data_IF_671523631722
#
_entry.id   IF_671523631722
#
_cell.length_a   1.000
_cell.length_b   1.000
_cell.length_c   1.000
_cell.angle_alpha   90.00
_cell.angle_beta   90.00
_cell.angle_gamma   90.00
#
_symmetry.space_group_name_H-M   'P 1'
#
loop_
_entity.id
_entity.type
_entity.pdbx_description
1 polymer ?
#
# COMPACT_ATOMS: atom_id res chain seq x y z
N UNK A 1 -1.46 -15.21 9.44
CA UNK A 1 -0.62 -15.09 8.11
C UNK A 1 -1.79 -14.98 6.95
N UNK A 2 -2.64 -15.44 6.45
CA UNK A 2 -3.79 -15.22 5.96
C UNK A 2 -4.71 -13.78 5.91
N UNK A 3 -5.36 -13.86 7.28
CA UNK A 3 -5.80 -12.71 7.65
C UNK A 3 -4.70 -10.98 7.12
N UNK A 4 -3.54 -11.46 7.58
CA UNK A 4 -2.63 -10.12 7.41
C UNK A 4 -2.65 -9.69 5.32
N UNK A 5 -2.59 -10.64 5.03
CA UNK A 5 -2.58 -10.70 3.53
C UNK A 5 -3.73 -9.83 2.98
N UNK A 6 -5.30 -10.32 3.14
CA UNK A 6 -6.49 -10.06 3.21
C UNK A 6 -6.15 -8.66 3.87
N UNK A 7 -6.14 -7.91 4.66
CA UNK A 7 -6.24 -6.54 5.36
C UNK A 7 -4.95 -5.83 4.56
N UNK A 8 -3.77 -6.43 4.13
CA UNK A 8 -2.93 -5.80 3.27
C UNK A 8 -3.78 -5.64 1.91
N UNK A 9 -4.64 -6.14 0.86
CA UNK A 9 -5.46 -6.13 -0.05
C UNK A 9 -6.44 -4.79 0.66
N UNK A 10 -7.44 -5.06 1.83
CA UNK A 10 -8.27 -4.08 1.58
C UNK A 10 -7.61 -2.58 2.02
N UNK A 11 -6.16 -2.68 2.44
CA UNK A 11 -5.55 -1.24 2.72
C UNK A 11 -5.18 -0.73 1.36
N UNK A 12 -4.85 -1.43 0.58
CA UNK A 12 -4.24 -1.28 -1.37
C UNK A 12 -5.55 -0.85 -1.41
N UNK A 13 -7.05 -1.23 -1.77
CA UNK A 13 -8.25 -0.86 -2.71
C UNK A 13 -8.68 0.41 -2.08
N UNK A 14 -8.25 0.61 -0.47
CA UNK A 14 -8.67 2.12 0.50
C UNK A 14 -7.88 2.94 -0.34
N UNK A 15 -6.55 3.06 -0.51
CA UNK A 15 -5.45 3.92 -1.04
C UNK A 15 -5.81 4.44 -2.22
N UNK A 16 -5.65 3.30 -2.96
CA UNK A 16 -6.34 3.76 -4.02
C UNK A 16 -7.37 4.48 -4.61
N UNK A 17 -8.12 4.12 -3.77
CA UNK A 17 -9.56 5.04 -3.86
C UNK A 17 -9.32 6.54 -3.20
N UNK A 18 -8.52 6.53 -2.36
CA UNK A 18 -7.95 7.77 -2.03
C UNK A 18 -7.28 8.58 -2.75
N UNK A 19 -6.49 8.14 -3.72
CA UNK A 19 -5.64 8.71 -4.55
C UNK A 19 -6.39 8.66 -5.90
N UNK A 20 -7.51 8.22 -6.25
CA UNK A 20 -8.41 8.68 -7.12
C UNK A 20 -9.72 10.23 -7.17
N UNK A 21 -9.95 10.18 -5.89
CA UNK A 21 -10.79 10.93 -5.32
C UNK A 21 -10.00 12.10 -4.91
N UNK A 22 -8.22 12.22 -5.40
CA UNK A 22 -7.09 12.78 -4.94
C UNK A 22 -6.98 13.83 -3.54
N UNK A 23 -8.00 13.48 -2.77
CA UNK A 23 -8.26 13.79 -1.24
C UNK A 23 -5.97 13.61 -0.62
N UNK A 24 -5.51 14.25 -0.50
CA UNK A 24 -4.41 14.26 0.00
C UNK A 24 -4.07 13.77 1.61
N UNK A 25 -4.97 13.99 3.17
CA UNK A 25 -5.11 13.72 3.85
C UNK A 25 -5.50 12.57 3.86
N UNK A 26 -6.48 11.92 3.05
CA UNK A 26 -6.69 10.50 3.35
C UNK A 26 -5.77 10.02 2.98
N UNK A 27 -5.34 10.27 1.56
CA UNK A 27 -3.91 8.95 0.88
C UNK A 27 -3.05 9.18 1.80
N UNK A 28 -2.23 10.31 2.80
CA UNK A 28 -1.55 10.47 3.63
C UNK A 28 -1.59 9.59 4.77
N UNK A 29 -3.24 8.94 5.41
CA UNK A 29 -3.71 8.40 6.37
C UNK A 29 -3.63 6.72 6.19
N UNK A 30 -3.83 6.63 4.69
CA UNK A 30 -3.93 5.21 3.64
C UNK A 30 -2.78 4.70 4.06
N UNK A 31 -1.38 5.77 3.61
CA UNK A 31 0.32 5.41 3.78
C UNK A 31 0.65 5.03 4.67
N UNK A 32 0.27 5.64 6.01
CA UNK A 32 0.71 5.37 7.26
C UNK A 32 0.37 3.82 7.68
N UNK A 33 -0.88 3.06 7.49
CA UNK A 33 -0.93 1.98 7.15
C UNK A 33 0.04 0.87 7.12
N UNK A 34 0.87 1.04 6.10
CA UNK A 34 1.93 -0.24 5.38
C UNK A 34 3.52 0.20 5.91
N UNK A 35 3.36 1.53 6.82
CA UNK A 35 4.73 2.21 7.20
C UNK A 35 4.65 2.10 9.03
N UNK A 36 3.73 2.17 10.10
CA UNK A 36 3.80 1.93 10.89
C UNK A 36 4.04 0.68 11.32
N UNK A 37 4.67 -0.14 12.23
CA UNK A 37 5.03 -1.20 12.67
C UNK A 37 4.15 -2.20 13.58
N UNK A 38 2.93 -1.02 13.84
CA UNK A 38 2.11 -1.62 14.84
C UNK A 38 1.02 -2.04 13.83
N UNK A 39 0.76 -1.75 12.57
CA UNK A 39 -0.31 -2.03 11.61
C UNK A 39 0.00 -3.22 10.34
N UNK A 40 0.60 -2.44 9.44
CA UNK A 40 0.90 -3.41 8.38
C UNK A 40 2.25 -3.17 8.28
N UNK A 41 3.32 -2.43 9.04
CA UNK A 41 4.34 -1.66 8.44
C UNK A 41 5.33 -3.52 8.88
N UNK A 42 5.66 -3.93 9.72
CA UNK A 42 6.10 -5.25 9.75
C UNK A 42 6.03 -6.29 8.63
N UNK A 43 4.81 -6.68 8.30
CA UNK A 43 4.37 -7.15 7.38
C UNK A 43 4.70 -6.63 5.94
N UNK A 44 4.96 -5.69 5.95
CA UNK A 44 5.20 -5.01 4.45
C UNK A 44 7.06 -4.80 4.23
N UNK A 45 7.75 -4.86 5.70
CA UNK A 45 9.13 -5.02 5.66
C UNK A 45 9.33 -6.33 5.38
N UNK A 46 8.67 -7.49 5.81
CA UNK A 46 9.33 -8.87 5.98
C UNK A 46 8.70 -9.45 4.31
N UNK A 47 7.45 -8.97 3.79
CA UNK A 47 7.29 -9.25 2.29
C UNK A 47 7.26 -7.94 1.13
N UNK A 48 7.61 -6.96 1.71
CA UNK A 48 7.41 -5.84 0.22
C UNK A 48 8.22 -4.65 0.65
N UNK A 49 9.54 -5.21 0.81
CA UNK A 49 10.47 -4.59 1.53
C UNK A 49 10.90 -3.16 0.61
N UNK A 50 10.90 -3.63 -0.39
CA UNK A 50 11.39 -2.20 -1.69
C UNK A 50 9.72 -1.36 -1.62
N UNK A 51 8.96 -1.86 -1.76
CA UNK A 51 7.87 -1.01 -1.59
C UNK A 51 7.22 -0.18 -0.75
N UNK A 52 7.79 -0.65 0.51
CA UNK A 52 7.31 -0.17 1.69
C UNK A 52 8.31 0.75 1.87
N UNK A 53 9.56 0.77 1.31
CA UNK A 53 10.52 2.14 1.30
C UNK A 53 10.09 3.12 0.34
N UNK A 54 9.58 2.43 -1.02
CA UNK A 54 8.78 3.80 -1.64
C UNK A 54 7.70 4.29 -0.73
N UNK A 55 6.56 3.77 -0.33
CA UNK A 55 5.65 4.36 0.69
C UNK A 55 6.02 5.35 1.02
N UNK A 56 6.86 5.22 2.29
CA UNK A 56 7.84 6.52 3.35
C UNK A 56 8.09 7.31 1.90
N UNK A 57 8.71 7.26 0.91
CA UNK A 57 8.98 8.38 -0.03
C UNK A 57 8.09 8.78 -0.26
N UNK A 58 6.77 8.28 -0.64
CA UNK A 58 5.84 8.71 -1.45
C UNK A 58 4.92 9.47 -0.27
N UNK A 59 4.74 9.06 1.54
CA UNK A 59 3.92 10.23 2.43
C UNK A 59 4.68 11.17 2.72
N UNK A 60 6.36 10.92 2.89
CA UNK A 60 7.35 12.45 2.96
C UNK A 60 6.79 13.48 1.28
N UNK A 61 6.78 13.16 0.33
CA UNK A 61 7.11 13.86 -0.53
C UNK A 61 5.42 14.67 -0.57
N UNK A 62 4.04 13.93 -0.33
CA UNK A 62 3.08 14.36 -0.59
C UNK A 62 2.55 15.11 0.86
N UNK A 63 3.32 15.13 1.90
CA UNK A 63 3.54 15.82 3.04
C UNK A 63 4.60 17.30 2.53
N UNK A 64 5.18 17.09 1.70
CA UNK A 64 5.90 18.71 1.24
C UNK A 64 5.43 19.17 0.48
N UNK A 65 5.01 18.27 -0.82
CA UNK A 65 4.31 19.23 -2.00
C UNK A 65 3.22 18.81 -1.94
N UNK A 66 2.06 18.19 -1.45
CA UNK A 66 0.89 18.28 -1.83
C UNK A 66 -0.20 17.28 -3.05
N UNK A 67 -1.20 17.93 -3.38
CA UNK A 67 -1.58 18.29 -4.44
C UNK A 67 -1.08 17.76 -5.86
N UNK A 68 0.26 18.47 -6.53
CA UNK A 68 1.04 19.00 -7.62
C UNK A 68 1.66 17.62 -7.34
N UNK A 69 2.55 16.68 -6.55
CA UNK A 69 2.75 15.83 -6.38
C UNK A 69 2.15 14.63 -6.38
N UNK A 70 1.13 14.55 -5.79
CA UNK A 70 -0.42 13.41 -6.19
C UNK A 70 -0.30 13.20 -7.71
N UNK A 71 -0.74 14.61 -8.51
CA UNK A 71 -1.06 14.40 -9.89
C UNK A 71 0.58 14.29 -10.84
N UNK A 72 1.29 14.12 -10.41
CA UNK A 72 2.43 14.13 -11.28
C UNK A 72 3.04 12.79 -11.30
N UNK A 73 2.16 11.90 -9.54
CA UNK A 73 3.00 10.56 -9.36
C UNK A 73 2.20 9.53 -9.37
N UNK A 74 0.63 10.16 -9.77
CA UNK A 74 -0.40 9.31 -9.76
C UNK A 74 -0.30 8.20 -10.65
N UNK A 75 -0.16 7.53 -11.21
CA UNK A 75 -0.03 6.32 -12.37
C UNK A 75 1.21 5.58 -11.46
N UNK A 76 2.55 6.00 -11.17
CA UNK A 76 3.68 5.64 -10.46
C UNK A 76 2.55 4.92 -9.14
N UNK A 77 2.40 5.54 -8.42
CA UNK A 77 1.24 5.06 -6.95
C UNK A 77 0.38 4.11 -7.11
N UNK A 78 -0.21 4.12 -8.02
CA UNK A 78 -1.35 3.30 -8.55
C UNK A 78 -0.20 1.58 -9.05
N UNK A 79 0.40 1.82 -9.94
CA UNK A 79 1.64 1.02 -10.19
C UNK A 79 1.91 -0.23 -8.96
N UNK A 80 2.47 0.57 -8.59
CA UNK A 80 3.09 0.10 -7.12
C UNK A 80 2.36 -0.52 -6.35
N UNK A 81 0.17 -0.19 -5.92
CA UNK A 81 -0.46 -0.54 -5.14
C UNK A 81 -0.91 -1.93 -6.12
N UNK A 82 -0.59 -1.96 -7.51
CA UNK A 82 -0.91 -2.90 -7.92
C UNK A 82 -0.29 -4.30 -7.98
N UNK A 83 1.15 -3.54 -8.16
CA UNK A 83 2.01 -4.97 -7.49
C UNK A 83 1.76 -5.79 -6.07
N UNK A 84 1.70 -4.87 -4.95
CA UNK A 84 1.66 -5.72 -4.11
C UNK A 84 -0.11 -5.96 -3.94
N UNK A 85 -1.03 -5.60 -4.74
CA UNK A 85 -2.38 -7.08 -4.63
C UNK A 85 -2.05 -7.74 -5.62
N UNK A 86 -1.52 -8.03 -6.62
CA UNK A 86 -1.06 -9.28 -7.23
C UNK A 86 0.04 -10.11 -6.36
N UNK A 87 0.93 -9.64 -5.64
CA UNK A 87 1.57 -10.87 -4.84
C UNK A 87 1.18 -11.21 -3.70
N UNK A 88 0.11 -10.31 -3.22
CA UNK A 88 -0.71 -11.06 -1.92
C UNK A 88 -1.88 -11.97 -2.94
N UNK A 89 -2.19 -11.33 -3.78
CA UNK A 89 -3.46 -12.48 -4.45
C UNK A 89 -2.82 -13.87 -4.75
N UNK A 90 -1.33 -13.97 -5.48
CA UNK A 90 -0.74 -15.09 -5.49
C UNK A 90 -0.50 -15.78 -4.15
N UNK A 91 0.11 -15.40 -3.07
CA UNK A 91 0.06 -16.41 -1.83
C UNK A 91 -1.26 -16.42 -0.90
N UNK A 92 -1.95 -15.75 -0.92
CA UNK A 92 -3.55 -16.28 -0.66
C UNK A 92 -3.70 -17.53 -1.77
N UNK A 93 -3.71 -17.10 -3.18
CA UNK A 93 -3.78 -18.39 -3.78
C UNK A 93 -3.29 -19.71 -3.50
N UNK A 94 -1.66 -19.45 -3.14
CA UNK A 94 -0.70 -20.75 -2.58
C UNK A 94 -1.39 -21.01 -1.23
N UNK A 95 -1.90 -20.46 -0.06
CA UNK A 95 -2.26 -20.63 1.03
C UNK A 95 -3.87 -21.59 1.25
N UNK A 96 -4.80 -20.92 0.22
CA UNK A 96 -6.04 -22.25 -0.01
C UNK A 96 -5.66 -23.01 -0.38
N UNK A 97 -4.32 -23.85 -1.62
CA UNK A 97 -4.12 -24.89 -2.03
C UNK A 97 -3.42 -25.46 -1.12
N UNK A 98 -2.63 -25.58 -0.15
CA UNK A 98 -2.00 -26.16 0.84
C UNK A 98 -2.93 -26.59 2.02
N UNK A 99 -4.25 -26.42 1.94
CA UNK A 99 -5.10 -26.71 2.84
C UNK A 99 -4.68 -26.29 4.48
N UNK A 100 -4.15 -24.95 4.01
CA UNK A 100 -4.12 -24.08 6.06
C UNK A 100 -5.22 -22.97 6.24
#
# INVERSE_FOLDING_TARGET
MVQHLKEISEAVEATKTAIEKGDIKEVISKLDVFIDPARKGAQMIELFFEEHREIRLYKVRLSDRGFEYLQSNKQKMIELLDHIEMTVTKKLRGATAHGI
#
